data_IF_746819648233
#
_entry.id   IF_746819648233
#
_cell.length_a   1.000
_cell.length_b   1.000
_cell.length_c   1.000
_cell.angle_alpha   90.00
_cell.angle_beta   90.00
_cell.angle_gamma   90.00
#
_symmetry.space_group_name_H-M   'P 1'
#
loop_
_entity.id
_entity.type
_entity.pdbx_description
1 polymer ?
#
# COMPACT_ATOMS: atom_id res chain seq x y z
N UNK A 1 10.69 6.62 -6.62
CA UNK A 1 9.55 6.74 -5.42
C UNK A 1 8.43 5.77 -4.77
N UNK A 2 7.89 5.48 -5.54
CA UNK A 2 6.61 4.26 -5.32
C UNK A 2 7.29 3.16 -4.67
N UNK A 3 8.40 2.59 -5.47
CA UNK A 3 9.10 1.37 -4.91
C UNK A 3 9.67 1.71 -3.68
N UNK A 4 9.72 2.62 -2.94
CA UNK A 4 10.14 2.94 -1.58
C UNK A 4 8.95 3.03 -0.76
N UNK A 5 7.99 3.68 -1.37
CA UNK A 5 6.51 3.82 -0.58
C UNK A 5 5.71 2.00 -0.13
N UNK A 6 6.08 1.48 -1.23
CA UNK A 6 6.03 0.26 -1.07
C UNK A 6 7.12 -0.85 -0.44
N UNK A 7 8.12 -0.45 -0.17
CA UNK A 7 9.16 -0.78 0.46
C UNK A 7 8.82 -0.64 2.03
N UNK A 8 8.37 0.52 2.27
CA UNK A 8 8.29 1.26 3.45
C UNK A 8 6.65 0.71 4.01
N UNK A 9 5.52 0.29 3.18
CA UNK A 9 4.52 -0.36 3.78
C UNK A 9 4.80 -1.64 3.95
N UNK A 10 5.45 -2.35 3.67
CA UNK A 10 6.37 -3.38 3.03
C UNK A 10 6.80 -3.93 4.96
N UNK A 11 7.92 -2.57 5.17
CA UNK A 11 8.54 -2.63 6.40
C UNK A 11 7.61 -2.66 7.85
N UNK A 12 6.33 -1.75 7.69
CA UNK A 12 5.36 -1.71 8.57
C UNK A 12 4.19 -2.91 9.05
N UNK A 13 4.41 -3.83 8.01
CA UNK A 13 3.69 -5.16 7.98
C UNK A 13 4.32 -6.08 8.29
N UNK A 14 5.61 -5.88 9.32
CA UNK A 14 6.73 -6.78 9.95
C UNK A 14 5.96 -6.80 11.14
N UNK A 15 5.49 -7.96 12.22
CA UNK A 15 5.05 -7.79 13.41
C UNK A 15 6.24 -7.37 14.37
N UNK A 16 6.32 -6.97 15.48
CA UNK A 16 7.13 -6.46 16.79
C UNK A 16 7.08 -8.04 17.35
N UNK A 17 9.02 -7.88 17.55
CA UNK A 17 9.11 -8.93 18.77
C UNK A 17 8.87 -9.17 19.81
N UNK A 18 8.51 -10.10 20.88
CA UNK A 18 8.35 -10.11 22.04
C UNK A 18 9.00 -9.30 22.84
N UNK A 19 10.42 -8.76 22.79
CA UNK A 19 11.78 -7.92 22.75
C UNK A 19 11.49 -6.62 22.38
N UNK A 20 10.50 -5.82 21.23
CA UNK A 20 10.45 -5.14 20.87
C UNK A 20 8.97 -4.58 21.40
N UNK A 21 7.99 -6.01 21.61
CA UNK A 21 6.55 -5.36 22.35
C UNK A 21 7.03 -5.08 23.81
N UNK A 22 7.86 -5.19 24.36
CA UNK A 22 7.91 -4.37 26.16
C UNK A 22 8.80 -3.22 26.02
N UNK A 23 9.50 -2.86 25.18
CA UNK A 23 10.62 -1.76 24.64
C UNK A 23 9.87 -0.71 23.53
N UNK A 24 8.38 -0.25 24.04
CA UNK A 24 8.02 1.26 23.08
C UNK A 24 8.52 2.11 24.36
N UNK A 25 10.03 1.72 24.04
CA UNK A 25 11.06 3.20 25.22
C UNK A 25 11.27 4.02 24.24
N UNK A 26 10.54 4.96 23.80
CA UNK A 26 10.99 6.12 22.94
C UNK A 26 12.67 6.79 22.69
N UNK A 27 13.04 6.13 23.07
CA UNK A 27 14.77 6.29 23.17
C UNK A 27 15.50 4.94 21.78
N UNK A 28 14.92 4.25 21.77
CA UNK A 28 15.09 3.21 20.90
C UNK A 28 14.93 2.54 19.78
N UNK A 29 13.63 2.79 19.61
CA UNK A 29 13.16 2.69 18.08
C UNK A 29 12.67 3.69 17.38
N UNK A 30 12.98 3.94 16.01
CA UNK A 30 12.39 5.14 15.13
C UNK A 30 10.94 4.89 14.70
N UNK A 31 9.80 5.55 15.19
CA UNK A 31 8.69 5.41 14.52
C UNK A 31 8.49 5.10 12.93
N UNK A 32 9.02 5.57 11.97
CA UNK A 32 9.07 5.35 10.68
C UNK A 32 9.59 4.26 10.36
N UNK A 33 10.84 3.66 10.90
CA UNK A 33 11.89 2.54 10.82
C UNK A 33 11.51 1.54 11.91
N UNK A 34 10.18 1.31 12.14
CA UNK A 34 10.04 0.27 13.15
C UNK A 34 11.14 -1.01 13.38
N UNK A 35 11.67 -1.28 12.66
CA UNK A 35 12.61 -2.88 11.99
C UNK A 35 13.53 -2.93 11.60
N UNK A 36 14.49 -1.96 12.18
CA UNK A 36 15.54 -1.84 11.86
C UNK A 36 16.85 -3.31 11.43
N UNK A 37 16.52 -4.00 11.87
CA UNK A 37 16.96 -5.27 11.63
C UNK A 37 16.23 -6.42 10.76
N UNK A 38 15.01 -5.96 9.97
CA UNK A 38 14.65 -6.46 8.99
C UNK A 38 14.07 -5.69 7.79
N UNK A 39 15.21 -4.61 7.76
CA UNK A 39 15.94 -4.15 6.75
C UNK A 39 16.81 -4.79 5.99
N UNK A 40 17.46 -5.95 6.64
CA UNK A 40 18.36 -6.35 5.47
C UNK A 40 17.90 -7.29 4.82
N UNK A 41 16.81 -8.03 4.31
CA UNK A 41 16.22 -9.00 3.83
C UNK A 41 14.27 -8.60 2.69
N UNK A 42 14.24 -7.41 2.80
CA UNK A 42 12.85 -6.85 1.89
C UNK A 42 12.98 -7.53 0.37
N UNK A 43 11.87 -8.36 -0.04
CA UNK A 43 11.84 -9.21 -1.16
C UNK A 43 11.31 -8.12 -2.17
N UNK A 44 10.50 -7.50 -1.51
CA UNK A 44 9.70 -5.73 -2.32
C UNK A 44 10.83 -5.02 -2.70
N UNK A 45 11.22 -4.45 -2.29
CA UNK A 45 12.75 -3.69 -2.59
C UNK A 45 13.59 -4.26 -3.76
N UNK A 46 14.03 -5.33 -3.59
CA UNK A 46 15.10 -6.29 -4.32
C UNK A 46 14.26 -6.38 -5.74
N UNK A 47 12.78 -7.03 -5.77
CA UNK A 47 11.79 -7.13 -6.95
C UNK A 47 11.43 -5.70 -7.24
N UNK A 48 10.87 -4.66 -7.13
CA UNK A 48 10.61 -3.02 -7.77
C UNK A 48 12.10 -2.49 -8.33
N UNK A 49 13.65 -2.95 -7.76
CA UNK A 49 14.45 -2.60 -8.46
C UNK A 49 14.39 -3.41 -9.58
N UNK A 50 14.81 -4.80 -9.51
CA UNK A 50 14.50 -5.18 -10.54
C UNK A 50 13.69 -5.73 -11.94
N UNK A 51 12.27 -5.23 -11.55
CA UNK A 51 11.95 -4.67 -12.43
C UNK A 51 11.72 -3.47 -13.19
N UNK A 52 12.66 -2.45 -12.54
CA UNK A 52 12.86 -1.38 -13.22
C UNK A 52 14.57 -1.40 -14.47
N UNK A 53 14.74 -2.21 -14.33
CA UNK A 53 16.18 -2.93 -14.65
C UNK A 53 16.06 -3.45 -16.06
N UNK A 54 17.06 -2.89 -17.49
CA UNK A 54 17.39 -2.29 -17.14
C UNK A 54 16.52 -0.55 -17.53
N UNK A 55 15.13 -1.09 -17.97
CA UNK A 55 14.33 0.00 -17.64
C UNK A 55 12.89 -0.35 -17.21
N UNK A 56 11.95 0.45 -17.02
CA UNK A 56 10.81 0.21 -16.63
C UNK A 56 9.82 -0.16 -17.33
N UNK A 57 9.42 -1.04 -17.71
CA UNK A 57 8.53 -1.60 -18.96
C UNK A 57 6.91 -1.47 -17.95
N UNK A 58 6.36 -1.04 -16.81
CA UNK A 58 5.54 -1.03 -16.24
C UNK A 58 4.68 -0.38 -17.26
N UNK A 59 3.29 -0.94 -17.71
CA UNK A 59 2.06 0.02 -18.23
C UNK A 59 1.26 -0.07 -17.11
N UNK A 60 0.68 1.28 -17.09
CA UNK A 60 -0.39 1.47 -16.04
C UNK A 60 -1.94 0.80 -16.58
N UNK A 61 -2.34 0.31 -15.97
CA UNK A 61 -3.54 -0.85 -15.56
C UNK A 61 -4.72 -0.13 -16.72
N UNK A 62 -4.89 1.15 -16.74
CA UNK A 62 -6.24 2.14 -17.80
C UNK A 62 -5.52 1.64 -19.48
N UNK A 63 -4.14 1.90 -19.63
CA UNK A 63 -3.49 1.78 -21.10
C UNK A 63 -3.12 0.48 -21.29
N UNK A 64 -2.95 -0.61 -20.43
CA UNK A 64 -3.07 -2.32 -20.90
C UNK A 64 -3.69 -2.78 -21.90
N UNK A 65 -5.06 -2.08 -21.78
CA UNK A 65 -5.99 -2.82 -22.55
C UNK A 65 -6.79 -1.88 -23.79
N UNK A 66 -5.66 -0.91 -24.42
CA UNK A 66 -5.85 0.17 -25.38
C UNK A 66 -4.51 0.68 -25.74
N UNK A 67 -4.38 -0.03 -27.17
CA UNK A 67 -3.06 0.35 -27.70
C UNK A 67 -3.21 2.42 -27.36
N UNK A 68 -2.17 2.78 -26.72
CA UNK A 68 -1.43 4.31 -26.75
C UNK A 68 -0.61 4.62 -26.90
N UNK A 69 -0.42 6.03 -27.12
CA UNK A 69 0.71 7.17 -27.51
C UNK A 69 1.89 6.65 -26.25
N UNK A 70 1.22 6.63 -24.91
CA UNK A 70 2.26 6.09 -23.87
C UNK A 70 2.59 5.01 -24.01
N UNK A 71 2.12 4.18 -24.29
CA UNK A 71 2.44 2.50 -24.10
C UNK A 71 3.53 2.35 -24.77
N UNK A 72 3.73 2.87 -26.17
CA UNK A 72 4.08 3.18 -27.22
C UNK A 72 5.79 3.56 -26.89
N UNK A 73 5.95 4.94 -25.66
CA UNK A 73 7.12 5.48 -25.53
C UNK A 73 7.66 5.01 -24.34
N UNK A 74 6.84 4.22 -23.61
CA UNK A 74 7.53 2.72 -22.51
C UNK A 74 8.51 2.33 -23.17
N UNK A 75 8.20 1.45 -24.26
CA UNK A 75 8.80 0.87 -24.99
C UNK A 75 10.33 1.13 -25.93
N UNK A 76 9.98 2.44 -26.30
CA UNK A 76 11.01 3.15 -27.14
C UNK A 76 11.73 3.34 -25.95
N UNK A 77 11.22 4.32 -24.71
CA UNK A 77 12.37 4.62 -23.66
C UNK A 77 12.64 3.18 -23.16
N UNK A 78 11.94 2.02 -23.35
CA UNK A 78 13.43 0.93 -22.83
C UNK A 78 14.06 0.44 -23.87
N UNK A 79 13.47 0.55 -25.22
CA UNK A 79 15.33 0.29 -26.41
C UNK A 79 16.09 1.19 -25.92
N UNK A 80 16.01 2.62 -25.70
CA UNK A 80 16.68 3.58 -25.33
C UNK A 80 17.77 3.54 -24.72
N UNK A 81 17.32 2.63 -23.50
CA UNK A 81 17.75 2.25 -21.82
C UNK A 81 18.67 1.18 -22.12
N UNK A 82 18.08 0.44 -22.57
CA UNK A 82 18.99 -1.02 -22.81
C UNK A 82 19.95 -1.59 -23.97
N UNK A 83 20.10 -0.68 -24.83
CA UNK A 83 21.20 -0.52 -25.71
C UNK A 83 22.44 0.30 -24.82
N UNK A 84 22.85 1.26 -23.87
CA UNK A 84 23.62 1.57 -23.22
C UNK A 84 24.17 0.80 -22.10
N UNK A 85 23.11 -0.25 -21.52
CA UNK A 85 23.44 -0.54 -20.44
C UNK A 85 24.85 -2.05 -20.93
N UNK A 86 24.22 -2.80 -21.82
CA UNK A 86 25.38 -3.66 -22.18
C UNK A 86 26.82 -3.03 -22.41
N UNK A 87 26.51 -1.74 -23.23
CA UNK A 87 27.97 -1.28 -23.59
C UNK A 87 28.67 -0.96 -22.10
N UNK A 88 27.75 0.13 -21.72
CA UNK A 88 28.12 0.35 -19.94
C UNK A 88 28.74 -0.84 -19.01
N UNK A 89 28.06 -1.90 -18.80
CA UNK A 89 28.54 -3.39 -17.92
C UNK A 89 30.19 -3.57 -18.91
N UNK A 90 29.97 -3.65 -19.84
CA UNK A 90 30.99 -4.11 -20.88
C UNK A 90 32.72 -2.97 -19.86
N UNK A 91 32.46 -1.85 -19.89
CA UNK A 91 33.14 -0.87 -19.59
C UNK A 91 33.68 -1.09 -18.44
N UNK A 92 32.50 -1.30 -17.22
CA UNK A 92 32.51 -1.08 -16.31
C UNK A 92 33.74 -2.70 -15.57
N UNK A 93 33.48 -3.90 -16.56
CA UNK A 93 34.23 -5.19 -16.27
C UNK A 93 35.02 -5.25 -17.76
N UNK A 94 35.73 -4.66 -17.78
CA UNK A 94 36.88 -4.57 -19.21
C UNK A 94 37.60 -6.11 -18.91
N UNK A 95 37.99 -6.61 -17.94
CA UNK A 95 38.82 -7.81 -17.88
C UNK A 95 37.85 -9.48 -18.29
N UNK A 96 36.29 -9.18 -18.28
CA UNK A 96 35.55 -9.91 -18.04
C UNK A 96 35.87 -10.78 -19.22
N UNK A 97 36.07 -12.41 -19.18
CA UNK A 97 36.35 -13.37 -20.56
C UNK A 97 35.85 -14.83 -19.93
N UNK A 98 35.36 -15.73 -20.98
CA UNK A 98 35.16 -16.90 -20.63
C UNK A 98 36.13 -17.85 -19.28
N UNK A 99 37.68 -17.29 -20.10
CA UNK A 99 38.62 -17.48 -18.79
C UNK A 99 38.92 -17.35 -17.12
N UNK A 100 38.62 -15.99 -17.50
CA UNK A 100 38.19 -15.42 -15.80
C UNK A 100 37.03 -15.35 -14.57
N UNK A 101 36.11 -15.71 -15.65
CA UNK A 101 35.15 -15.51 -14.90
C UNK A 101 33.37 -16.07 -15.73
N UNK A 102 34.34 -17.59 -15.91
CA UNK A 102 32.86 -18.27 -16.83
C UNK A 102 31.54 -18.07 -16.74
N UNK A 103 31.06 -17.96 -15.19
CA UNK A 103 29.93 -17.79 -14.93
C UNK A 103 29.67 -16.82 -15.21
N UNK A 104 30.26 -15.17 -14.73
CA UNK A 104 29.69 -13.61 -15.13
C UNK A 104 29.73 -13.77 -16.81
N UNK A 105 30.61 -14.49 -17.44
CA UNK A 105 30.91 -13.96 -18.63
C UNK A 105 29.23 -14.56 -19.18
N UNK A 106 29.03 -15.69 -19.05
CA UNK A 106 28.28 -16.58 -19.73
C UNK A 106 26.63 -16.36 -19.35
N UNK A 107 27.07 -15.46 -18.16
CA UNK A 107 25.06 -15.02 -17.96
C UNK A 107 25.63 -13.27 -18.54
N UNK A 108 26.31 -12.71 -18.74
CA UNK A 108 26.57 -11.46 -19.73
C UNK A 108 26.21 -11.82 -20.98
N UNK A 109 27.22 -12.89 -21.81
CA UNK A 109 26.70 -12.91 -23.34
C UNK A 109 25.30 -13.68 -23.39
N UNK A 110 24.24 -14.48 -22.79
CA UNK A 110 22.88 -14.86 -22.22
C UNK A 110 22.02 -13.88 -22.19
N UNK A 111 22.84 -12.56 -21.22
CA UNK A 111 21.94 -11.17 -21.27
C UNK A 111 21.81 -10.51 -21.94
N UNK A 112 22.67 -10.35 -23.12
CA UNK A 112 23.64 -9.56 -24.14
C UNK A 112 22.91 -10.37 -25.37
N UNK A 113 22.55 -11.29 -25.34
CA UNK A 113 22.10 -12.01 -26.51
C UNK A 113 20.37 -11.79 -26.59
N UNK A 114 19.60 -12.46 -25.20
CA UNK A 114 18.46 -12.19 -24.54
C UNK A 114 17.72 -10.68 -24.95
N UNK A 115 18.47 -9.68 -24.42
CA UNK A 115 18.15 -8.14 -24.85
C UNK A 115 18.50 -7.73 -26.37
N UNK A 116 18.88 -8.41 -27.22
CA UNK A 116 19.04 -7.84 -28.37
C UNK A 116 17.98 -8.76 -29.33
N UNK A 117 17.66 -10.00 -29.04
CA UNK A 117 16.31 -10.24 -29.38
C UNK A 117 15.27 -10.06 -29.33
N UNK A 118 14.89 -9.50 -27.34
CA UNK A 118 13.76 -8.51 -27.32
C UNK A 118 14.07 -7.00 -28.19
N UNK A 119 15.44 -6.23 -28.15
CA UNK A 119 15.08 -5.24 -28.96
C UNK A 119 14.82 -5.36 -30.43
N UNK A 120 15.32 -6.73 -31.23
CA UNK A 120 14.97 -6.44 -32.36
C UNK A 120 12.96 -7.12 -33.01
N UNK A 121 12.63 -7.92 -31.77
CA UNK A 121 11.29 -8.09 -31.83
C UNK A 121 10.36 -6.65 -31.34
N UNK A 122 10.99 -5.77 -30.80
CA UNK A 122 10.40 -4.68 -30.15
C UNK A 122 10.36 -3.57 -31.43
N UNK A 123 11.40 -3.76 -32.11
CA UNK A 123 11.20 -2.93 -33.27
C UNK A 123 10.95 -3.53 -34.63
N UNK A 124 10.78 -4.40 -34.73
CA UNK A 124 9.80 -5.52 -36.22
C UNK A 124 8.67 -5.11 -35.79
N UNK A 125 7.99 -5.21 -34.32
CA UNK A 125 6.63 -4.87 -33.58
C UNK A 125 6.38 -3.15 -34.19
N UNK A 126 7.13 -2.34 -33.49
CA UNK A 126 6.99 -1.40 -33.52
C UNK A 126 7.06 -0.51 -35.06
N UNK A 127 7.61 -1.02 -36.07
CA UNK A 127 7.63 -0.58 -37.71
C UNK A 127 5.65 -1.63 -37.80
N UNK A 128 5.25 -2.24 -37.77
CA UNK A 128 4.20 -2.92 -37.99
C UNK A 128 2.74 -1.84 -37.31
N UNK A 129 1.67 -2.07 -37.61
CA UNK A 129 0.48 -1.39 -37.09
C UNK A 129 0.14 -1.73 -35.92
N UNK A 130 0.19 -0.94 -34.89
CA UNK A 130 0.24 -1.58 -33.46
C UNK A 130 -1.05 -1.71 -33.00
N UNK A 131 -1.28 -3.54 -32.66
CA UNK A 131 -2.32 -4.01 -32.46
C UNK A 131 -2.46 -4.05 -31.13
N UNK A 132 -3.59 -4.28 -30.23
CA UNK A 132 -3.64 -4.70 -28.63
C UNK A 132 -3.17 -6.30 -28.75
N UNK A 133 -3.01 -7.09 -29.21
CA UNK A 133 -2.22 -8.28 -29.60
C UNK A 133 -0.63 -8.40 -29.49
N UNK A 134 -0.32 -7.48 -30.24
CA UNK A 134 1.14 -7.47 -30.42
C UNK A 134 1.53 -6.60 -29.17
N UNK A 135 1.24 -5.93 -28.51
CA UNK A 135 0.99 -5.24 -27.17
C UNK A 135 1.57 -6.03 -26.07
N UNK A 136 0.28 -7.39 -25.98
CA UNK A 136 0.19 -8.26 -25.18
C UNK A 136 1.10 -9.24 -25.23
N UNK A 137 1.62 -9.59 -27.10
CA UNK A 137 3.04 -10.63 -27.24
C UNK A 137 3.96 -9.48 -26.91
N UNK A 138 4.26 -8.38 -26.87
CA UNK A 138 5.50 -7.85 -26.54
C UNK A 138 5.47 -7.74 -24.82
N UNK A 139 4.48 -7.65 -24.33
CA UNK A 139 4.57 -7.21 -22.61
C UNK A 139 5.12 -8.84 -22.42
N UNK A 140 4.03 -9.94 -22.47
CA UNK A 140 4.70 -11.31 -22.63
C UNK A 140 6.25 -11.85 -22.89
N UNK A 141 6.56 -11.45 -23.89
CA UNK A 141 8.07 -11.80 -24.28
C UNK A 141 9.49 -10.75 -23.37
N UNK A 142 8.77 -9.57 -22.62
CA UNK A 142 9.21 -8.94 -21.70
C UNK A 142 9.14 -9.64 -19.99
N UNK A 143 8.02 -10.09 -19.93
CA UNK A 143 8.10 -10.80 -18.99
C UNK A 143 8.41 -12.48 -18.48
N UNK A 144 8.85 -12.61 -19.87
CA UNK A 144 9.01 -14.16 -20.07
C UNK A 144 10.71 -14.11 -19.70
N UNK A 145 11.34 -12.93 -20.12
CA UNK A 145 12.78 -12.58 -20.27
C UNK A 145 13.13 -12.09 -18.76
N UNK A 146 11.98 -11.53 -18.14
CA UNK A 146 12.55 -10.96 -17.07
C UNK A 146 13.12 -12.06 -15.86
N UNK A 147 12.46 -13.13 -15.81
CA UNK A 147 13.04 -13.66 -14.52
C UNK A 147 14.37 -14.15 -14.56
N UNK A 148 14.98 -13.97 -15.92
CA UNK A 148 16.27 -14.41 -16.18
C UNK A 148 17.24 -13.15 -15.88
N UNK A 149 16.94 -11.73 -16.26
CA UNK A 149 17.30 -10.90 -15.90
C UNK A 149 17.09 -10.50 -14.09
N UNK A 150 16.22 -10.90 -13.25
CA UNK A 150 16.00 -10.90 -12.24
C UNK A 150 17.22 -11.59 -11.58
N UNK A 151 17.32 -13.16 -12.00
CA UNK A 151 18.72 -14.23 -11.66
C UNK A 151 19.58 -13.41 -11.35
N UNK A 152 19.95 -12.75 -12.76
CA UNK A 152 21.28 -12.24 -13.12
C UNK A 152 21.73 -11.01 -11.82
N UNK A 153 21.09 -9.75 -12.05
CA UNK A 153 21.25 -8.99 -11.26
C UNK A 153 20.67 -9.04 -9.63
N UNK A 154 20.26 -10.15 -9.49
CA UNK A 154 20.01 -10.00 -7.85
C UNK A 154 20.90 -9.85 -7.31
N UNK A 155 22.43 -10.38 -7.62
CA UNK A 155 23.41 -10.29 -6.50
C UNK A 155 24.10 -9.36 -6.34
N UNK A 156 24.00 -8.46 -7.58
CA UNK A 156 24.47 -6.65 -7.11
C UNK A 156 23.17 -5.73 -6.83
N UNK A 157 21.52 -6.20 -6.62
CA UNK A 157 20.91 -5.66 -6.00
C UNK A 157 20.84 -5.84 -4.51
N UNK A 158 21.22 -7.32 -4.25
CA UNK A 158 21.54 -7.93 -3.44
C UNK A 158 22.51 -6.78 -2.18
N UNK A 159 23.54 -6.60 -3.11
CA UNK A 159 24.86 -5.65 -2.61
C UNK A 159 24.07 -4.34 -2.26
N UNK A 160 23.33 -3.75 -3.00
CA UNK A 160 23.34 -2.36 -3.32
C UNK A 160 22.01 -2.42 -2.18
N UNK A 161 21.18 -3.06 -2.06
CA UNK A 161 20.00 -3.26 -0.75
C UNK A 161 20.76 -3.24 0.58
N UNK A 162 22.03 -4.37 0.67
CA UNK A 162 22.91 -4.21 1.94
C UNK A 162 23.71 -2.84 2.10
N UNK A 163 23.96 -2.21 1.12
CA UNK A 163 24.34 -0.62 1.40
C UNK A 163 23.07 -0.02 1.56
N UNK A 164 22.12 0.22 1.44
CA UNK A 164 20.98 0.87 1.53
C UNK A 164 20.59 0.57 2.87
N UNK A 165 20.52 -0.26 3.56
CA UNK A 165 19.79 -0.73 4.29
C UNK A 165 20.84 -0.03 5.34
N UNK A 166 22.27 -0.18 5.16
CA UNK A 166 23.27 -0.12 6.60
C UNK A 166 23.19 1.73 6.58
N UNK A 167 22.68 2.39 5.37
CA UNK A 167 22.73 3.45 5.31
C UNK A 167 21.08 4.14 6.03
N UNK A 168 19.69 3.48 5.61
CA UNK A 168 19.14 3.67 6.82
C UNK A 168 19.19 3.25 8.58
N UNK A 169 19.69 2.43 8.39
CA UNK A 169 20.42 1.91 9.72
C UNK A 169 21.01 3.31 10.74
N UNK A 170 21.88 3.45 10.01
CA UNK A 170 22.73 4.49 10.15
C UNK A 170 21.83 6.17 10.26
N UNK A 171 20.70 6.54 9.48
CA UNK A 171 20.05 7.11 9.70
C UNK A 171 19.18 7.02 10.98
N UNK A 172 18.33 5.97 11.14
CA UNK A 172 18.00 6.16 12.00
C UNK A 172 18.53 6.23 13.35
N UNK A 173 19.63 5.52 13.82
CA UNK A 173 20.82 6.27 15.12
C UNK A 173 21.32 7.55 15.29
N UNK A 174 20.66 8.05 14.21
CA UNK A 174 21.06 9.55 14.09
C UNK A 174 20.21 10.32 14.42
N UNK A 175 18.79 9.71 14.45
CA UNK A 175 17.86 10.85 14.99
C UNK A 175 16.93 10.03 16.41
N UNK A 176 17.41 9.21 16.70
CA UNK A 176 16.97 9.04 18.20
C UNK A 176 18.18 9.40 19.07
N UNK A 177 19.00 10.75 18.49
CA UNK A 177 19.89 11.78 19.48
C UNK A 177 18.27 13.02 19.78
N UNK A 178 18.12 13.16 21.09
CA UNK A 178 17.52 14.61 21.62
C UNK A 178 17.95 15.44 20.87
N UNK A 179 16.83 16.20 19.73
CA UNK A 179 16.53 17.29 19.26
C UNK A 179 16.74 18.73 20.32
N UNK A 180 17.25 19.24 20.13
CA UNK A 180 17.35 20.78 20.71
C UNK A 180 16.16 21.41 21.05
N UNK A 181 15.67 21.83 22.23
CA UNK A 181 14.31 22.26 22.77
C UNK A 181 14.24 23.40 21.39
N UNK A 182 12.96 23.43 20.91
CA UNK A 182 12.75 24.32 19.93
C UNK A 182 11.39 25.33 20.92
N UNK A 183 11.32 26.66 21.13
CA UNK A 183 10.58 27.50 21.12
C UNK A 183 9.26 27.51 20.33
N UNK A 184 9.25 26.92 19.41
CA UNK A 184 8.40 27.38 18.03
C UNK A 184 6.69 26.29 18.43
N UNK A 185 6.16 27.26 18.56
CA UNK A 185 4.61 26.88 18.87
C UNK A 185 3.92 26.44 17.52
N UNK A 186 3.08 25.18 17.17
CA UNK A 186 2.03 25.10 16.25
C UNK A 186 1.07 26.33 16.17
N UNK A 187 1.40 26.68 14.73
CA UNK A 187 0.08 28.32 14.45
C UNK A 187 -0.73 27.71 13.62
N UNK A 188 -2.66 27.82 14.11
CA UNK A 188 -3.35 27.34 13.38
C UNK A 188 -4.09 28.11 12.47
N UNK A 189 -4.26 28.38 11.27
CA UNK A 189 -5.28 29.21 10.19
C UNK A 189 -6.27 28.75 9.69
N UNK A 190 -7.39 29.31 10.36
CA UNK A 190 -8.48 28.94 9.38
C UNK A 190 -8.84 29.65 8.15
N UNK A 191 -9.07 29.16 7.11
CA UNK A 191 -9.55 30.11 5.68
C UNK A 191 -10.73 29.18 5.14
N UNK A 192 -11.38 29.94 4.46
CA UNK A 192 -12.77 29.02 3.85
C UNK A 192 -13.25 28.06 4.05
N UNK A 193 -12.56 27.21 3.49
CA UNK A 193 -12.52 25.59 3.61
C UNK A 193 -11.62 24.92 4.06
N UNK A 194 -10.44 25.11 4.92
CA UNK A 194 -9.55 24.73 4.66
C UNK A 194 -9.43 25.34 6.31
N UNK A 195 -8.19 24.73 7.19
CA UNK A 195 -7.26 24.54 7.81
C UNK A 195 -5.78 25.00 7.44
N UNK A 196 -4.71 25.70 7.96
CA UNK A 196 -3.35 25.82 7.74
C UNK A 196 -3.04 25.52 9.39
N UNK A 197 -2.42 24.26 9.40
CA UNK A 197 -1.23 23.65 10.55
C UNK A 197 0.16 24.95 10.15
N UNK A 198 0.64 25.10 10.72
CA UNK A 198 1.93 25.39 10.59
C UNK A 198 3.07 25.11 11.63
N UNK A 199 4.28 24.83 11.77
CA UNK A 199 5.55 24.70 12.88
C UNK A 199 6.69 25.07 12.41
N UNK A 200 7.19 26.24 12.50
CA UNK A 200 8.49 27.04 11.64
C UNK A 200 7.91 27.42 10.44
N UNK A 201 8.93 27.02 9.88
CA UNK A 201 8.95 27.35 7.95
C UNK A 201 7.77 26.43 7.61
N UNK A 202 7.68 25.37 8.04
CA UNK A 202 6.38 24.54 6.91
C UNK A 202 5.23 24.83 7.89
N UNK A 203 4.17 24.21 6.40
CA UNK A 203 2.82 24.09 6.83
C UNK A 203 2.06 23.27 6.15
N UNK A 204 0.89 22.35 6.52
CA UNK A 204 0.44 21.63 6.20
C UNK A 204 -1.25 22.35 6.09
N UNK A 205 -2.16 21.75 4.97
CA UNK A 205 -3.48 22.33 4.90
C UNK A 205 -4.62 20.91 4.32
N UNK A 206 -5.23 21.08 5.79
CA UNK A 206 -6.20 20.28 5.62
C UNK A 206 -7.78 20.62 5.07
N UNK A 207 -8.82 20.02 4.81
CA UNK A 207 -10.31 20.30 4.88
C UNK A 207 -10.87 20.38 6.04
N UNK A 208 -11.71 21.40 6.30
CA UNK A 208 -12.14 21.91 7.63
C UNK A 208 -13.31 20.63 7.94
N UNK A 209 -13.92 20.07 7.42
CA UNK A 209 -14.60 18.48 7.61
C UNK A 209 -13.90 17.67 7.83
N UNK A 210 -12.55 17.86 7.71
CA UNK A 210 -11.02 16.36 8.42
C UNK A 210 -10.87 17.14 9.87
N UNK A 211 -10.95 18.36 9.56
CA UNK A 211 -9.78 19.02 10.94
C UNK A 211 -11.08 18.67 12.34
N UNK A 212 -12.26 19.21 11.75
CA UNK A 212 -13.46 18.83 12.41
C UNK A 212 -13.61 17.31 12.94
N UNK A 213 -13.60 16.51 12.46
CA UNK A 213 -13.65 15.10 12.91
C UNK A 213 -12.26 15.03 13.53
N UNK A 214 -11.06 14.96 13.08
CA UNK A 214 -9.64 14.83 14.04
C UNK A 214 -10.18 15.24 14.88
N UNK A 215 -10.74 16.66 15.69
CA UNK A 215 -10.47 17.12 16.80
C UNK A 215 -11.49 16.19 17.72
N UNK A 216 -13.22 15.50 16.65
CA UNK A 216 -13.76 14.61 17.84
C UNK A 216 -12.86 13.73 18.07
N UNK A 217 -12.11 12.69 17.42
CA UNK A 217 -11.91 11.46 17.26
C UNK A 217 -10.82 11.89 18.71
N UNK A 218 -10.11 12.74 18.28
CA UNK A 218 -9.37 13.34 19.58
C UNK A 218 -10.01 13.15 20.82
N UNK A 219 -11.12 14.29 21.00
CA UNK A 219 -11.91 14.53 22.24
C UNK A 219 -12.41 13.05 22.62
N UNK A 220 -12.93 12.01 22.23
CA UNK A 220 -13.05 10.50 22.32
C UNK A 220 -12.28 9.86 23.11
N UNK A 221 -10.71 9.73 22.25
CA UNK A 221 -9.50 8.99 22.91
C UNK A 221 -8.71 9.31 23.88
N UNK A 222 -8.76 10.73 23.92
CA UNK A 222 -7.44 11.32 24.50
C UNK A 222 -8.19 12.64 26.02
N UNK A 223 -9.56 12.41 25.74
CA UNK A 223 -10.10 13.15 27.29
C UNK A 223 -9.29 13.23 28.66
N UNK A 224 -8.96 11.70 28.15
CA UNK A 224 -8.58 11.17 29.81
C UNK A 224 -7.26 11.84 30.02
N UNK A 225 -6.31 12.26 29.13
CA UNK A 225 -4.54 12.26 29.21
C UNK A 225 -4.50 14.00 28.41
N UNK A 226 -5.70 14.62 28.14
CA UNK A 226 -5.49 15.99 27.45
C UNK A 226 -7.30 16.57 27.58
N UNK A 227 -7.73 16.86 28.21
CA UNK A 227 -9.52 17.08 28.13
C UNK A 227 -9.57 18.63 28.03
N UNK A 228 -8.51 19.51 28.21
CA UNK A 228 -8.71 20.71 27.31
C UNK A 228 -8.26 21.21 25.73
N UNK A 229 -8.02 20.20 25.36
CA UNK A 229 -7.51 19.98 23.75
C UNK A 229 -5.94 20.80 23.98
N UNK A 230 -5.05 20.87 24.97
CA UNK A 230 -4.11 21.85 24.91
C UNK A 230 -3.16 21.45 24.37
N UNK A 231 -3.08 19.89 23.66
CA UNK A 231 -1.69 19.61 22.60
C UNK A 231 -2.30 18.92 21.47
N UNK A 232 -3.64 19.80 21.22
CA UNK A 232 -4.46 19.19 20.45
C UNK A 232 -3.82 19.44 18.68
N UNK A 233 -3.49 20.85 18.48
CA UNK A 233 -2.79 21.22 17.80
C UNK A 233 -1.53 20.59 16.84
N UNK A 234 -1.04 20.67 17.88
CA UNK A 234 0.87 19.83 18.24
C UNK A 234 0.70 18.53 17.69
N UNK A 235 -0.03 17.41 18.37
CA UNK A 235 -0.47 16.48 18.00
C UNK A 235 -1.01 16.28 16.42
N UNK A 236 -1.92 17.14 16.24
CA UNK A 236 -2.60 17.15 14.82
C UNK A 236 -1.20 17.41 13.36
N UNK A 237 -0.53 18.28 13.37
CA UNK A 237 0.85 18.35 13.05
C UNK A 237 1.74 17.47 13.00
N UNK A 238 2.35 16.49 13.90
CA UNK A 238 2.60 15.53 13.75
C UNK A 238 1.95 14.52 13.09
N UNK A 239 0.52 14.18 13.24
CA UNK A 239 0.18 13.22 12.60
C UNK A 239 0.09 13.48 10.91
N UNK A 240 -0.19 14.85 10.78
CA UNK A 240 -0.14 15.22 9.41
C UNK A 240 1.30 15.35 8.55
N UNK A 241 2.20 15.46 9.36
CA UNK A 241 3.78 15.51 8.80
C UNK A 241 4.30 13.93 8.61
N UNK A 242 3.91 13.15 9.26
CA UNK A 242 3.91 11.73 9.44
C UNK A 242 3.64 11.44 8.15
N UNK A 243 2.35 11.16 7.93
CA UNK A 243 1.63 10.84 6.81
C UNK A 243 2.11 11.63 5.62
N UNK A 244 2.37 12.82 5.39
CA UNK A 244 3.35 13.90 4.80
C UNK A 244 4.91 12.78 4.13
N UNK A 245 5.27 12.94 4.85
CA UNK A 245 6.78 12.19 4.91
C UNK A 245 7.05 11.34 4.61
N UNK A 246 5.87 10.07 4.64
CA UNK A 246 6.11 8.61 4.61
C UNK A 246 5.14 8.38 2.94
N UNK A 247 4.66 9.17 2.95
CA UNK A 247 3.67 8.54 2.06
C UNK A 247 3.49 9.50 0.87
N UNK A 248 3.67 11.47 1.53
CA UNK A 248 3.43 12.02 0.44
C UNK A 248 1.92 12.26 -0.55
N UNK A 249 2.29 12.95 -1.68
CA UNK A 249 1.04 12.91 -2.52
C UNK A 249 1.06 11.81 -3.29
N UNK A 250 2.03 10.79 -3.02
CA UNK A 250 1.79 9.54 -3.73
C UNK A 250 1.10 7.94 -2.88
N UNK A 251 1.15 8.42 -1.90
CA UNK A 251 0.73 7.60 -0.67
C UNK A 251 -1.10 7.64 -1.14
N UNK A 252 -1.75 8.77 -1.43
CA UNK A 252 -2.82 8.34 -2.04
C UNK A 252 -3.64 7.18 -3.04
N UNK A 253 -2.58 6.63 -3.75
CA UNK A 253 -2.62 5.65 -4.65
C UNK A 253 -2.55 4.54 -4.07
N UNK A 254 -2.35 4.35 -2.88
CA UNK A 254 -2.04 3.04 -2.10
C UNK A 254 -3.72 2.09 -1.37
N UNK A 255 -4.35 2.97 -1.17
CA UNK A 255 -5.34 2.38 -0.41
C UNK A 255 -6.24 3.96 -0.49
N UNK A 256 -7.64 3.25 -0.73
CA UNK A 256 -8.66 4.11 -1.00
C UNK A 256 -9.88 3.58 -0.41
N UNK A 257 -10.48 4.34 -0.02
CA UNK A 257 -11.71 4.11 1.49
C UNK A 257 -13.16 3.49 1.00
N UNK A 258 -13.79 2.53 1.09
CA UNK A 258 -15.19 2.45 1.15
C UNK A 258 -16.04 3.48 1.47
N UNK A 259 -17.08 3.46 0.05
CA UNK A 259 -18.60 4.55 0.53
C UNK A 259 -18.88 4.53 2.10
N UNK A 260 -19.38 5.17 1.84
CA UNK A 260 -19.94 5.47 3.69
C UNK A 260 -21.63 4.85 3.52
N UNK A 261 -22.37 4.43 2.45
CA UNK A 261 -23.41 3.39 1.65
C UNK A 261 -23.02 2.48 2.48
N UNK A 262 -21.41 2.12 2.02
CA UNK A 262 -21.39 0.40 2.39
C UNK A 262 -20.65 0.32 3.54
N UNK A 263 -20.02 1.12 4.34
CA UNK A 263 -19.59 1.03 5.53
C UNK A 263 -21.32 1.33 6.88
N UNK A 264 -22.03 1.99 6.25
CA UNK A 264 -23.73 1.92 7.12
C UNK A 264 -23.68 0.71 6.89
N UNK A 265 -23.74 -0.10 5.91
CA UNK A 265 -24.74 -1.62 5.62
C UNK A 265 -23.72 -2.44 6.67
N UNK A 266 -22.45 -2.12 6.66
CA UNK A 266 -21.22 -3.27 6.99
C UNK A 266 -21.76 -3.22 8.81
N UNK A 267 -21.70 -1.77 9.32
CA UNK A 267 -21.90 -1.66 10.64
C UNK A 267 -23.55 -1.85 10.78
N UNK A 268 -24.67 -1.77 10.10
CA UNK A 268 -25.96 -1.86 10.34
C UNK A 268 -26.07 -3.80 10.38
N UNK A 269 -25.62 -4.41 9.39
CA UNK A 269 -25.98 -5.89 9.01
C UNK A 269 -24.53 -6.94 9.80
N UNK A 270 -23.63 -6.60 9.37
CA UNK A 270 -22.95 -7.55 9.39
C UNK A 270 -21.71 -7.03 11.03
N UNK A 271 -22.57 -6.24 11.58
CA UNK A 271 -21.94 -5.82 12.93
C UNK A 271 -20.61 -4.80 13.16
N UNK A 272 -19.93 -4.66 11.70
CA UNK A 272 -18.57 -4.19 11.80
C UNK A 272 -18.84 -2.93 12.48
N UNK A 273 -17.86 -2.79 13.15
CA UNK A 273 -17.43 -1.58 14.17
C UNK A 273 -15.49 -0.99 14.26
N UNK A 274 -15.14 -1.94 13.33
CA UNK A 274 -13.69 -1.91 13.37
C UNK A 274 -12.65 -1.81 12.23
N UNK A 275 -12.32 -1.01 11.86
CA UNK A 275 -10.89 -0.99 10.21
C UNK A 275 -9.93 -1.29 10.79
N UNK A 276 -9.38 -2.63 9.74
CA UNK A 276 -8.25 -2.91 10.22
C UNK A 276 -7.00 -2.40 9.61
N UNK A 277 -7.16 -1.56 8.36
CA UNK A 277 -6.32 -0.42 8.22
C UNK A 277 -6.69 0.85 7.69
N UNK A 278 -6.56 1.73 8.23
CA UNK A 278 -6.73 3.11 8.42
C UNK A 278 -5.50 4.03 8.56
N UNK A 279 -6.43 5.15 8.44
CA UNK A 279 -5.69 6.08 9.53
C UNK A 279 -6.72 7.14 9.80
N UNK A 280 -6.23 8.08 11.46
CA UNK A 280 -7.03 9.09 11.50
C UNK A 280 -7.63 9.61 10.33
N UNK A 281 -6.80 10.33 9.20
CA UNK A 281 -7.55 10.83 8.21
C UNK A 281 -8.47 10.08 7.45
N UNK A 282 -8.24 9.05 7.26
CA UNK A 282 -9.29 8.08 6.68
C UNK A 282 -10.54 7.16 6.90
N UNK A 283 -10.20 7.28 8.09
CA UNK A 283 -11.11 5.54 8.90
C UNK A 283 -12.57 6.42 9.05
N UNK A 284 -13.80 5.78 8.93
CA UNK A 284 -15.12 5.52 8.96
C UNK A 284 -15.63 5.56 10.69
N UNK A 285 -14.87 4.10 11.45
CA UNK A 285 -15.25 4.20 12.79
C UNK A 285 -14.27 4.73 13.57
N UNK A 286 -14.28 5.32 14.93
CA UNK A 286 -13.64 5.87 15.68
C UNK A 286 -12.65 4.56 16.09
N UNK A 287 -12.89 3.27 15.65
CA UNK A 287 -11.82 2.33 15.86
C UNK A 287 -11.43 1.80 15.02
N UNK A 288 -9.78 1.72 14.89
CA UNK A 288 -9.14 1.11 14.01
C UNK A 288 -7.98 1.04 14.43
N UNK A 289 -7.08 -0.02 12.88
CA UNK A 289 -5.56 0.06 13.14
C UNK A 289 -5.07 0.78 12.38
N UNK A 290 -3.72 1.17 12.82
CA UNK A 290 -2.88 2.26 11.79
C UNK A 290 -1.36 1.44 11.58
N UNK A 291 -0.63 2.38 10.59
CA UNK A 291 0.96 2.63 10.50
C UNK A 291 1.39 2.76 12.47
N UNK A 292 1.30 3.55 12.10
CA UNK A 292 1.99 4.57 13.15
C UNK A 292 1.22 5.06 14.79
N UNK A 293 1.33 4.18 15.87
CA UNK A 293 0.58 4.51 17.17
C UNK A 293 0.93 5.50 18.08
N UNK A 294 1.84 5.77 17.33
CA UNK A 294 2.96 6.96 18.31
C UNK A 294 1.94 8.21 18.11
N UNK A 295 1.33 8.61 16.55
CA UNK A 295 0.35 9.48 16.47
C UNK A 295 -0.43 9.50 16.67
N UNK A 296 -0.89 7.98 15.89
CA UNK A 296 -2.40 7.62 15.56
C UNK A 296 -3.31 7.48 16.94
N UNK A 297 -2.87 7.12 17.96
CA UNK A 297 -3.11 6.51 19.18
C UNK A 297 -4.20 7.44 19.80
N UNK A 298 -3.70 8.54 19.79
CA UNK A 298 -4.17 9.84 20.56
C UNK A 298 -5.30 10.01 19.68
N UNK A 299 -5.70 9.38 18.37
CA UNK A 299 -6.82 9.87 17.65
C UNK A 299 -7.77 8.45 17.30
N UNK A 300 -7.27 7.25 18.22
CA UNK A 300 -8.19 5.94 18.50
C UNK A 300 -7.82 4.83 17.64
N UNK A 301 -6.33 4.61 17.00
CA UNK A 301 -5.94 3.92 16.63
C UNK A 301 -5.31 2.86 17.56
N UNK A 302 -5.21 1.78 17.21
CA UNK A 302 -4.80 0.37 17.90
C UNK A 302 -3.83 -0.01 17.58
N UNK A 303 -2.72 0.35 16.64
CA UNK A 303 -1.76 0.26 16.13
C UNK A 303 -1.82 -0.90 15.07
N UNK A 304 -0.87 -1.03 14.75
CA UNK A 304 -0.60 -2.09 13.27
C UNK A 304 -1.37 -3.36 13.62
N UNK A 305 -2.41 -3.84 12.47
CA UNK A 305 -3.16 -4.69 12.43
C UNK A 305 -2.86 -6.33 12.91
N UNK A 306 -0.99 -6.07 12.43
CA UNK A 306 -0.37 -7.11 12.68
C UNK A 306 -0.03 -7.62 14.06
N UNK A 307 -0.23 -6.97 15.39
CA UNK A 307 0.07 -6.71 16.07
C UNK A 307 -1.01 -6.88 16.96
N UNK A 308 -2.30 -6.14 16.34
CA UNK A 308 -3.94 -6.39 17.18
C UNK A 308 -3.89 -8.25 17.18
N UNK A 309 -4.61 -8.55 18.63
CA UNK A 309 -4.96 -9.81 19.09
C UNK A 309 -6.44 -9.95 19.33
N UNK A 310 -7.37 -9.05 18.56
CA UNK A 310 -8.73 -9.32 18.99
C UNK A 310 -9.31 -10.89 19.62
N UNK A 311 -10.29 -10.98 20.39
CA UNK A 311 -10.50 -11.94 21.15
C UNK A 311 -11.90 -12.28 20.31
N UNK A 312 -12.55 -11.17 19.76
CA UNK A 312 -14.02 -11.25 18.85
C UNK A 312 -14.05 -9.96 18.21
N UNK A 313 -14.93 -9.84 17.18
CA UNK A 313 -15.15 -8.55 16.94
C UNK A 313 -16.06 -9.11 14.95
N UNK A 314 -16.45 -7.94 14.53
CA UNK A 314 -16.36 -8.15 13.08
C UNK A 314 -15.82 -6.98 12.30
N UNK A 315 -14.53 -7.03 11.64
CA UNK A 315 -13.81 -5.98 11.07
C UNK A 315 -13.55 -6.15 9.51
N UNK A 316 -13.66 -4.54 9.16
CA UNK A 316 -13.41 -4.25 7.64
C UNK A 316 -12.18 -4.09 7.65
N UNK A 317 -11.14 -4.97 6.16
CA UNK A 317 -10.25 -5.28 5.84
C UNK A 317 -10.39 -4.62 4.72
N UNK A 318 -9.80 -3.94 4.57
CA UNK A 318 -9.10 -2.50 3.49
C UNK A 318 -7.81 -2.56 3.50
N UNK A 319 -6.53 -3.71 3.35
CA UNK A 319 -5.57 -3.38 2.98
C UNK A 319 -4.92 -2.32 1.40
N UNK A 320 -3.46 -1.86 2.48
CA UNK A 320 -2.76 -1.18 0.89
C UNK A 320 -2.63 -2.46 0.11
N UNK A 321 -3.27 -1.57 -1.11
CA UNK A 321 -2.50 -2.53 -2.91
C UNK A 321 -0.84 -2.67 -2.69
N UNK A 322 -0.64 -3.32 -2.15
CA UNK A 322 0.43 -4.19 -2.11
C UNK A 322 0.86 -5.60 -1.71
N UNK A 323 1.21 -6.19 -2.38
CA UNK A 323 0.76 -7.59 -2.74
C UNK A 323 1.15 -8.25 -0.96
N UNK A 324 2.44 -7.87 -1.02
CA UNK A 324 2.81 -8.59 0.60
C UNK A 324 2.07 -8.27 1.49
N UNK A 325 2.10 -7.40 1.75
CA UNK A 325 1.37 -6.90 3.09
C UNK A 325 -0.45 -7.40 2.45
N UNK A 326 -1.12 -7.85 1.92
CA UNK A 326 -2.19 -8.35 1.34
C UNK A 326 -2.00 -9.97 1.62
N UNK A 327 -0.46 -10.49 1.10
CA UNK A 327 -0.88 -11.84 1.37
C UNK A 327 -0.06 -12.11 3.35
N UNK A 328 0.40 -11.32 3.85
CA UNK A 328 0.57 -11.24 5.36
C UNK A 328 -0.82 -10.87 6.46
N UNK A 329 -1.85 -10.12 5.56
CA UNK A 329 -2.95 -9.63 5.91
C UNK A 329 -3.74 -11.20 6.25
N UNK A 330 -3.49 -11.63 4.92
CA UNK A 330 -4.55 -13.24 4.65
C UNK A 330 -4.29 -14.07 5.81
N UNK A 331 -2.93 -14.30 6.05
CA UNK A 331 -2.18 -15.04 6.82
C UNK A 331 -3.30 -15.07 8.32
N UNK A 332 -2.46 -13.56 8.90
CA UNK A 332 -3.09 -13.04 9.95
C UNK A 332 -4.49 -13.10 10.07
N UNK A 333 -5.61 -12.67 8.98
CA UNK A 333 -6.86 -13.38 9.30
C UNK A 333 -7.24 -15.07 9.65
N UNK A 334 -6.46 -16.05 8.99
CA UNK A 334 -6.93 -17.23 9.32
C UNK A 334 -6.36 -17.10 10.77
N UNK A 335 -5.25 -17.05 10.83
CA UNK A 335 -4.16 -16.74 12.58
C UNK A 335 -5.35 -16.64 13.65
N UNK A 336 -6.16 -15.21 13.17
CA UNK A 336 -7.33 -14.76 14.21
C UNK A 336 -8.19 -15.57 14.47
N UNK A 337 -9.34 -16.13 12.81
CA UNK A 337 -9.90 -16.67 13.11
C UNK A 337 -9.74 -18.25 13.81
N UNK A 338 -8.49 -18.58 13.26
CA UNK A 338 -8.31 -19.89 14.16
C UNK A 338 -8.64 -19.75 15.72
N UNK A 339 -8.03 -18.78 15.91
CA UNK A 339 -7.60 -18.59 17.72
C UNK A 339 -8.52 -17.73 18.27
N UNK A 340 -9.47 -17.26 17.91
CA UNK A 340 -10.24 -16.09 18.39
C UNK A 340 -11.48 -17.65 19.62
N UNK A 341 -11.71 -16.63 20.43
CA UNK A 341 -12.53 -17.40 21.45
C UNK A 341 -14.04 -16.87 21.93
N UNK A 342 -14.55 -15.92 20.92
CA UNK A 342 -15.66 -15.53 20.58
C UNK A 342 -15.96 -15.29 19.14
N UNK A 343 -17.29 -14.81 18.93
CA UNK A 343 -17.67 -14.16 17.24
C UNK A 343 -16.83 -13.21 16.79
N UNK A 344 -16.21 -14.10 16.11
CA UNK A 344 -15.23 -13.33 15.05
C UNK A 344 -15.32 -13.40 13.42
N UNK A 345 -15.65 -12.42 12.57
CA UNK A 345 -16.03 -11.76 11.23
C UNK A 345 -15.28 -10.89 11.09
N UNK A 346 -14.57 -11.21 9.29
CA UNK A 346 -13.66 -10.38 8.67
C UNK A 346 -14.30 -10.30 7.08
N UNK A 347 -14.26 -9.21 6.41
CA UNK A 347 -15.04 -8.38 5.75
C UNK A 347 -13.87 -8.02 4.74
N UNK A 348 -13.76 -8.41 3.70
CA UNK A 348 -12.50 -7.73 3.16
C UNK A 348 -12.64 -7.49 1.47
N UNK A 349 -12.37 -6.31 1.10
CA UNK A 349 -12.52 -5.84 0.17
C UNK A 349 -11.01 -5.92 -0.38
N UNK A 350 -10.62 -6.12 -1.49
CA UNK A 350 -9.49 -6.41 -2.11
C UNK A 350 -9.45 -6.23 -3.40
N UNK A 351 -8.46 -5.56 -4.57
CA UNK A 351 -8.45 -5.76 -5.71
C UNK A 351 -8.37 -7.21 -6.94
N UNK A 352 -9.22 -7.48 -7.71
CA UNK A 352 -9.16 -8.63 -8.02
C UNK A 352 -7.95 -9.13 -9.14
N UNK A 353 -6.65 -9.94 -8.70
CA UNK A 353 -5.33 -9.50 -8.99
C UNK A 353 -5.43 -11.21 -9.63
N UNK A 354 -6.43 -11.53 -9.91
CA UNK A 354 -6.74 -13.10 -10.64
C UNK A 354 -5.80 -13.40 -11.93
N UNK A 355 -5.10 -12.78 -12.42
CA UNK A 355 -4.12 -13.10 -13.42
C UNK A 355 -2.69 -12.86 -13.59
N UNK A 356 -2.49 -13.51 -13.23
CA UNK A 356 -2.39 -15.04 -12.47
C UNK A 356 -2.52 -14.42 -11.08
N UNK A 357 -3.69 -15.51 -10.60
CA UNK A 357 -4.39 -15.27 -9.07
C UNK A 357 -3.22 -14.96 -8.15
N UNK A 358 -3.07 -14.09 -7.52
CA UNK A 358 -2.10 -13.72 -6.34
C UNK A 358 -2.66 -14.16 -5.17
N UNK A 359 -1.72 -14.57 -4.27
CA UNK A 359 -1.63 -15.90 -3.28
C UNK A 359 -2.34 -15.09 -2.21
N UNK A 360 -3.12 -13.90 -1.72
CA UNK A 360 -3.90 -13.52 -0.78
C UNK A 360 -5.45 -13.98 -1.37
N UNK A 361 -5.42 -13.75 -2.69
CA UNK A 361 -6.82 -14.45 -2.95
C UNK A 361 -7.32 -16.06 -3.06
N UNK A 362 -6.19 -17.02 -3.25
CA UNK A 362 -5.91 -18.16 -3.09
C UNK A 362 -6.26 -18.43 -1.34
N UNK A 363 -5.38 -17.87 -0.70
CA UNK A 363 -5.92 -17.93 0.65
C UNK A 363 -7.29 -18.02 0.95
N UNK A 364 -7.43 -16.32 1.39
CA UNK A 364 -8.86 -16.41 1.06
C UNK A 364 -10.05 -17.24 0.55
N UNK A 365 -10.06 -17.52 -0.62
CA UNK A 365 -10.12 -18.45 -1.49
C UNK A 365 -11.26 -20.21 -0.91
N UNK A 366 -9.80 -20.73 -0.18
CA UNK A 366 -9.21 -21.87 0.18
C UNK A 366 -9.83 -21.87 1.46
N UNK A 367 -10.16 -20.87 2.22
CA UNK A 367 -10.56 -20.78 4.15
C UNK A 367 -11.48 -21.65 3.93
N UNK A 368 -10.89 -22.62 5.28
CA UNK A 368 -12.37 -23.12 5.68
C UNK A 368 -13.22 -21.87 6.31
N UNK A 369 -12.79 -20.78 6.62
CA UNK A 369 -13.53 -19.61 7.49
C UNK A 369 -14.69 -19.43 6.17
N UNK A 370 -14.40 -19.14 4.95
CA UNK A 370 -14.75 -18.87 3.87
C UNK A 370 -16.49 -18.96 3.45
N UNK A 371 -17.54 -17.89 4.20
CA UNK A 371 -18.79 -17.70 3.88
C UNK A 371 -19.12 -17.64 2.27
N UNK A 372 -18.77 -16.39 2.09
CA UNK A 372 -19.05 -15.78 0.51
C UNK A 372 -17.46 -15.08 0.00
N UNK A 373 -17.73 -15.55 -1.31
CA UNK A 373 -16.93 -14.81 -1.99
C UNK A 373 -17.34 -14.09 -3.51
N UNK A 374 -17.51 -12.82 -3.84
CA UNK A 374 -18.03 -12.81 -4.82
C UNK A 374 -17.55 -11.11 -5.27
N UNK A 375 -17.99 -10.81 -6.79
CA UNK A 375 -17.58 -9.89 -7.55
C UNK A 375 -17.97 -8.68 -7.70
N UNK A 376 -17.06 -7.31 -7.33
CA UNK A 376 -18.15 -6.03 -7.76
C UNK A 376 -17.36 -5.73 -8.54
N UNK A 377 -18.01 -5.45 -10.02
CA UNK A 377 -17.10 -5.45 -11.19
C UNK A 377 -17.05 -3.71 -10.98
N UNK A 378 -15.63 -3.44 -12.25
CA UNK A 378 -15.43 -2.20 -11.95
C UNK A 378 -16.44 -1.49 -13.11
N UNK A 379 -16.42 -0.05 -12.61
CA UNK A 379 -17.15 0.38 -13.23
C UNK A 379 -18.66 0.95 -12.44
N UNK A 380 -18.88 0.32 -11.89
CA UNK A 380 -20.36 -0.02 -11.28
C UNK A 380 -20.52 0.69 -10.06
N UNK A 381 -19.37 1.27 -9.16
CA UNK A 381 -19.18 1.44 -7.87
C UNK A 381 -18.25 3.01 -7.85
N UNK A 382 -18.04 3.50 -6.56
CA UNK A 382 -17.30 4.27 -6.65
C UNK A 382 -15.96 3.71 -5.05
N UNK A 383 -15.01 4.63 -4.85
CA UNK A 383 -14.31 4.58 -3.66
C UNK A 383 -14.05 5.76 -3.65
N UNK A 384 -13.60 6.56 -2.10
CA UNK A 384 -12.82 7.40 -1.62
C UNK A 384 -11.67 7.59 -1.93
N UNK A 385 -11.07 8.85 -2.16
CA UNK A 385 -9.55 8.91 -2.66
C UNK A 385 -8.58 8.46 -1.37
N UNK A 386 -7.51 7.99 -1.76
CA UNK A 386 -6.73 8.18 -0.28
C UNK A 386 -6.09 9.30 0.45
N UNK A 387 -6.35 10.71 -0.14
CA UNK A 387 -5.79 11.95 -0.25
C UNK A 387 -7.09 13.13 0.49
N UNK A 388 -8.39 12.49 0.73
CA UNK A 388 -9.80 13.29 0.90
C UNK A 388 -9.38 14.52 2.21
N UNK A 389 -8.63 13.98 2.80
CA UNK A 389 -8.11 15.16 3.98
C UNK A 389 -7.55 16.20 2.93
N UNK A 390 -7.34 16.42 1.77
CA UNK A 390 -6.91 17.88 1.16
C UNK A 390 -7.73 18.14 0.67
N UNK A 391 -7.75 19.46 -0.04
CA UNK A 391 -8.58 20.31 -0.67
C UNK A 391 -8.26 19.95 -2.42
N UNK A 392 -9.49 19.62 -3.26
CA UNK A 392 -9.32 19.01 -4.68
C UNK A 392 -10.40 19.92 -5.58
N UNK A 393 -10.21 19.42 -6.91
CA UNK A 393 -11.57 20.40 -7.42
C UNK A 393 -12.30 19.51 -8.10
N UNK A 394 -11.85 18.62 -7.67
CA UNK A 394 -12.90 17.67 -7.53
C UNK A 394 -13.40 16.43 -6.81
N UNK A 395 -14.37 15.97 -7.00
CA UNK A 395 -15.06 14.80 -5.54
C UNK A 395 -13.71 14.29 -5.00
N UNK A 396 -14.03 14.00 -3.96
CA UNK A 396 -13.66 12.87 -3.10
C UNK A 396 -13.62 11.43 -3.78
N UNK A 397 -14.97 11.41 -4.42
CA UNK A 397 -15.34 10.09 -4.88
C UNK A 397 -14.89 9.66 -6.06
N UNK A 398 -14.17 8.34 -6.25
CA UNK A 398 -13.66 8.45 -8.06
C UNK A 398 -14.31 7.17 -8.34
N UNK A 399 -14.88 7.01 -9.45
CA UNK A 399 -15.78 5.17 -10.29
C UNK A 399 -14.09 4.38 -10.43
N UNK A 400 -14.42 3.32 -9.59
CA UNK A 400 -13.15 2.45 -9.39
C UNK A 400 -13.35 1.67 -11.20
N UNK A 401 -12.20 2.00 -11.75
CA UNK A 401 -12.14 1.47 -12.96
C UNK A 401 -11.63 -0.35 -13.16
N UNK A 402 -11.71 -1.08 -11.67
CA UNK A 402 -11.45 -2.20 -11.66
C UNK A 402 -12.43 -2.91 -10.80
N UNK A 403 -12.30 -4.08 -10.75
CA UNK A 403 -13.30 -4.85 -9.88
C UNK A 403 -12.53 -5.18 -8.61
N UNK A 404 -13.65 -5.31 -7.68
CA UNK A 404 -12.93 -5.38 -6.23
C UNK A 404 -13.81 -7.13 -5.70
N UNK A 405 -13.22 -7.71 -5.36
CA UNK A 405 -13.29 -8.85 -4.81
C UNK A 405 -13.73 -9.15 -3.48
N UNK A 406 -14.48 -9.05 -3.49
CA UNK A 406 -15.09 -9.12 -1.65
C UNK A 406 -15.06 -10.58 -1.03
N UNK A 407 -14.65 -10.51 0.29
CA UNK A 407 -14.16 -12.25 1.10
C UNK A 407 -15.27 -11.72 2.08
N UNK A 408 -16.01 -12.79 2.80
CA UNK A 408 -16.42 -12.43 3.78
C UNK A 408 -15.67 -13.82 4.55
N UNK A 409 -14.89 -13.84 5.59
CA UNK A 409 -14.47 -14.90 6.45
C UNK A 409 -14.95 -14.72 8.36
N UNK A 410 -15.89 -15.96 8.35
CA UNK A 410 -15.82 -15.94 9.86
C UNK A 410 -15.86 -17.58 10.45
N UNK A 411 -15.46 -17.27 11.72
CA UNK A 411 -15.94 -18.72 12.88
C UNK A 411 -17.57 -19.01 12.80
N UNK A 412 -17.43 -20.18 13.61
CA UNK A 412 -19.06 -20.52 13.55
C UNK A 412 -19.61 -19.63 14.51
N UNK A 413 -19.09 -18.92 15.31
CA UNK A 413 -20.28 -17.81 15.88
C UNK A 413 -20.16 -16.65 15.66
N UNK A 414 -19.27 -16.50 14.88
CA UNK A 414 -19.30 -15.28 13.90
C UNK A 414 -19.94 -15.00 13.23
N UNK A 415 -20.35 -16.54 12.26
CA UNK A 415 -21.47 -16.68 11.32
C UNK A 415 -23.11 -16.96 11.82
N UNK A 416 -23.20 -17.27 12.87
CA UNK A 416 -24.12 -17.50 13.75
C UNK A 416 -24.68 -16.35 14.47
N UNK A 417 -23.88 -14.87 14.87
CA UNK A 417 -23.69 -13.53 14.94
C UNK A 417 -24.22 -12.60 14.07
N UNK A 418 -23.72 -12.86 12.41
CA UNK A 418 -23.12 -12.16 11.57
C UNK A 418 -23.66 -12.88 10.20
N UNK A 419 -25.30 -13.72 10.32
CA UNK A 419 -25.05 -14.76 9.45
C UNK A 419 -25.06 -14.02 7.62
N UNK A 420 -24.59 -14.63 7.21
CA UNK A 420 -24.35 -14.60 5.50
C UNK A 420 -25.19 -15.00 4.50
N UNK A 421 -26.26 -14.04 4.53
CA UNK A 421 -27.14 -14.85 3.61
C UNK A 421 -27.37 -14.06 2.23
N UNK A 422 -28.02 -15.01 0.52
CA UNK A 422 -27.71 -14.29 -0.69
C UNK A 422 -28.20 -12.81 -0.39
N UNK A 423 -29.52 -12.28 0.38
CA UNK A 423 -30.23 -11.12 0.33
C UNK A 423 -29.00 -10.13 1.46
N UNK A 424 -28.39 -10.26 1.71
CA UNK A 424 -27.37 -9.89 2.56
C UNK A 424 -26.15 -9.36 1.48
N UNK A 425 -25.77 -10.52 0.62
CA UNK A 425 -24.88 -10.25 0.01
C UNK A 425 -24.77 -9.72 -1.59
N UNK A 426 -26.52 -9.40 -1.65
CA UNK A 426 -27.01 -8.29 -2.56
C UNK A 426 -27.27 -7.22 -2.09
N UNK A 427 -27.66 -7.20 -0.86
CA UNK A 427 -27.71 -5.72 -0.08
C UNK A 427 -26.24 -5.04 -0.29
N UNK A 428 -25.03 -5.38 0.15
CA UNK A 428 -23.87 -5.45 -0.03
C UNK A 428 -23.70 -4.66 -1.23
N UNK A 429 -23.84 -5.78 -2.95
CA UNK A 429 -23.82 -5.32 -3.90
C UNK A 429 -24.66 -4.09 -3.99
N UNK A 430 -25.84 -4.19 -3.65
CA UNK A 430 -26.74 -2.32 -4.03
C UNK A 430 -25.94 -1.06 -3.40
N UNK A 431 -25.52 -1.49 -1.98
CA UNK A 431 -24.46 -0.35 -1.25
C UNK A 431 -23.39 -0.04 -1.76
N UNK A 432 -23.05 -0.89 -2.52
CA UNK A 432 -21.73 -0.29 -3.81
C UNK A 432 -22.29 0.55 -4.80
N UNK A 433 -23.05 -0.22 -5.52
CA UNK A 433 -24.02 0.12 -6.29
C UNK A 433 -24.36 1.96 -6.33
N UNK A 434 -25.50 2.12 -5.08
CA UNK A 434 -26.02 2.97 -4.34
C UNK A 434 -24.55 4.28 -4.52
N UNK A 435 -23.30 4.02 -4.08
CA UNK A 435 -22.07 4.90 -3.80
C UNK A 435 -22.17 5.54 -5.30
N UNK A 436 -22.51 5.31 -6.46
CA UNK A 436 -22.37 6.20 -7.70
C UNK A 436 -22.94 7.44 -7.98
N UNK A 437 -24.30 7.38 -6.63
CA UNK A 437 -25.10 8.54 -6.99
C UNK A 437 -24.52 9.90 -5.56
N UNK A 438 -23.28 9.40 -5.04
CA UNK A 438 -22.66 10.22 -3.87
C UNK A 438 -21.57 10.90 -4.86
N UNK A 439 -21.31 10.66 -6.04
CA UNK A 439 -20.26 11.31 -7.44
C UNK A 439 -21.34 12.30 -7.45
N UNK A 440 -22.54 12.48 -7.71
CA UNK A 440 -23.21 13.31 -8.48
C UNK A 440 -24.02 14.04 -7.98
N UNK A 441 -23.97 14.24 -6.64
CA UNK A 441 -24.31 14.64 -5.26
C UNK A 441 -23.37 16.35 -4.92
N UNK A 442 -22.15 16.06 -5.85
CA UNK A 442 -21.30 17.45 -5.56
C UNK A 442 -20.81 17.60 -6.80
#
# INVERSE_FOLDING_TARGET
MDAFNRWLIEQYSIPLTPDQETLYDNDKYDPILPHVVALQDSEVMQREILKNIPAPTYVSWGHRNKPSQHTLKIFEEYLAKTEPVIDAFKADHPDLSLEKDPMLFGLFESCTKAISQINQKLRESLQNKVTPEIIAELLKDVQESTPFFINHYRPIVNEWYKLFSAKAIELVQRLNKPLPESNEVVKVRKDYETYRISYDSDSLTLLVAHYDKLRELYKIHSSEVDPRLDYFEERLYCLLRRYESCFGKQGAGFQAAAPETVFKFLSSHFGVCHETFASPLNCYYSRYNSAFPDTDGFFGSKGSFFDFSPIAGSFQLGTPNVEEVMNKAAERVEHLLENSKGPMSFIMFVPDWDNPPAQFLLTYGNSKYLKKNFLISGNDYCYIRGDQQVPSNSTHYFVAPFSSRVFILQNEEGYKKWPVTDSSVQSLKDAFAASKALKQSY
#
